data_IF_862941589996
#
_entry.id   IF_862941589996
#
_cell.length_a   1.000
_cell.length_b   1.000
_cell.length_c   1.000
_cell.angle_alpha   90.00
_cell.angle_beta   90.00
_cell.angle_gamma   90.00
#
_symmetry.space_group_name_H-M   'P 1'
#
loop_
_entity.id
_entity.type
_entity.pdbx_description
1 polymer ?
#
# COMPACT_ATOMS: atom_id res chain seq x y z
N UNK A 1 10.56 9.51 -5.88
CA UNK A 1 10.48 8.61 -4.95
C UNK A 1 8.89 7.88 -4.77
N UNK A 2 8.23 8.95 -4.17
CA UNK A 2 6.92 8.93 -3.75
C UNK A 2 6.21 7.99 -5.13
N UNK A 3 6.35 8.58 -6.34
CA UNK A 3 6.12 7.70 -8.00
C UNK A 3 6.43 6.09 -7.72
N UNK A 4 7.43 5.75 -7.62
CA UNK A 4 8.43 4.66 -7.42
C UNK A 4 7.72 3.73 -6.65
N UNK A 5 7.47 3.82 -5.03
CA UNK A 5 6.64 3.51 -4.38
C UNK A 5 5.43 3.18 -4.98
N UNK A 6 4.36 4.19 -5.52
CA UNK A 6 3.36 2.99 -5.65
C UNK A 6 3.31 2.27 -7.02
N UNK A 7 4.21 2.54 -7.81
CA UNK A 7 4.45 1.33 -9.08
C UNK A 7 4.80 0.16 -8.17
N UNK A 8 5.71 0.31 -7.27
CA UNK A 8 5.91 -1.08 -6.71
C UNK A 8 5.31 -1.66 -6.27
N UNK A 9 4.43 -0.78 -5.33
CA UNK A 9 3.06 -1.71 -4.37
C UNK A 9 1.99 -2.64 -5.58
N UNK A 10 1.80 -1.78 -6.84
CA UNK A 10 0.57 -2.39 -7.69
C UNK A 10 1.26 -3.71 -8.37
N UNK A 11 2.62 -3.57 -8.27
CA UNK A 11 2.96 -4.67 -9.32
C UNK A 11 4.60 -5.47 -8.61
N UNK A 12 3.83 -5.80 -7.43
CA UNK A 12 5.35 -6.60 -6.51
C UNK A 12 6.79 -7.52 -7.15
N UNK A 13 5.66 -8.37 -8.15
CA UNK A 13 6.32 -9.18 -8.78
C UNK A 13 7.45 -8.58 -9.27
N UNK A 14 7.29 -7.28 -9.98
CA UNK A 14 8.38 -6.88 -10.50
C UNK A 14 9.59 -6.46 -9.77
N UNK A 15 9.19 -6.32 -8.67
CA UNK A 15 10.27 -5.58 -7.05
C UNK A 15 10.63 -6.92 -6.33
N UNK A 16 10.46 -8.03 -6.53
CA UNK A 16 10.68 -9.39 -6.08
C UNK A 16 9.73 -9.58 -5.19
N UNK A 17 8.46 -8.89 -5.12
CA UNK A 17 7.56 -9.48 -4.40
C UNK A 17 7.03 -8.78 -3.23
N UNK A 18 5.95 -9.28 -2.66
CA UNK A 18 5.41 -8.36 -1.70
C UNK A 18 6.29 -8.06 0.04
N UNK A 19 7.20 -9.12 0.21
CA UNK A 19 8.41 -8.79 1.14
C UNK A 19 9.77 -7.55 0.72
N UNK A 20 9.74 -7.38 0.08
CA UNK A 20 10.71 -6.60 -0.85
C UNK A 20 9.94 -5.11 -0.88
N UNK A 21 8.90 -5.33 -1.53
CA UNK A 21 8.08 -3.53 -1.38
C UNK A 21 8.29 -3.35 -0.21
N UNK A 22 7.57 -3.99 0.95
CA UNK A 22 7.65 -4.02 2.54
C UNK A 22 9.29 -2.93 3.02
N UNK A 23 10.17 -4.03 2.39
CA UNK A 23 11.44 -3.51 2.76
C UNK A 23 11.66 -2.10 2.15
N UNK A 24 11.19 -1.45 0.89
CA UNK A 24 12.05 -0.59 0.10
C UNK A 24 11.02 0.42 1.10
N UNK A 25 9.34 0.55 1.59
CA UNK A 25 8.81 1.42 2.38
C UNK A 25 9.18 1.52 3.49
N UNK A 26 10.71 0.79 4.04
CA UNK A 26 11.02 0.88 5.42
C UNK A 26 11.85 2.18 5.23
N UNK A 27 12.51 1.34 4.36
CA UNK A 27 14.12 1.85 4.17
C UNK A 27 13.61 3.24 3.58
N UNK A 28 12.74 3.85 2.66
CA UNK A 28 12.40 4.92 2.52
C UNK A 28 11.26 5.40 3.29
N UNK A 29 11.42 5.10 4.96
CA UNK A 29 10.54 6.30 5.70
C UNK A 29 10.57 7.36 5.90
N UNK A 30 12.25 7.70 6.16
CA UNK A 30 12.12 9.12 6.41
C UNK A 30 12.84 9.82 5.21
N UNK A 31 12.19 9.73 3.80
CA UNK A 31 12.76 10.53 2.98
C UNK A 31 11.54 10.98 1.94
N UNK A 32 10.19 10.10 2.65
CA UNK A 32 8.48 10.49 1.64
C UNK A 32 7.64 11.39 2.17
N UNK A 33 7.01 11.55 1.63
CA UNK A 33 6.01 12.89 2.10
C UNK A 33 4.58 11.73 1.70
N UNK A 34 3.75 11.64 2.90
CA UNK A 34 2.49 10.91 2.65
C UNK A 34 1.61 11.67 1.77
N UNK A 35 2.30 13.27 2.30
CA UNK A 35 0.92 14.21 1.25
C UNK A 35 0.67 14.10 -0.07
N UNK A 36 2.25 14.09 -0.19
CA UNK A 36 3.00 13.74 -1.79
C UNK A 36 2.16 12.66 -2.13
N UNK A 37 2.30 11.26 -1.65
CA UNK A 37 1.53 10.15 -1.96
C UNK A 37 0.18 10.28 -1.99
N UNK A 38 -0.52 10.75 -1.53
CA UNK A 38 -1.90 11.16 -1.29
C UNK A 38 -2.49 11.47 -2.36
N UNK A 39 -1.49 13.49 -2.83
CA UNK A 39 -1.84 13.84 -4.08
C UNK A 39 -1.93 12.91 -5.45
N UNK A 40 -0.69 12.27 -5.55
CA UNK A 40 -0.67 11.45 -6.24
C UNK A 40 -1.49 10.32 -6.74
N UNK A 41 -1.91 9.70 -5.58
CA UNK A 41 -3.19 8.88 -5.40
C UNK A 41 -4.78 8.99 -5.79
N UNK A 42 -4.84 10.66 -5.58
CA UNK A 42 -5.99 10.98 -5.76
C UNK A 42 -5.96 11.65 -7.12
N UNK A 43 -4.90 11.71 -8.30
CA UNK A 43 -5.18 11.70 -9.55
C UNK A 43 -5.43 10.87 -10.06
N UNK A 44 -4.94 9.65 -10.03
CA UNK A 44 -4.81 8.36 -10.56
C UNK A 44 -6.33 7.58 -10.36
N UNK A 45 -7.26 8.59 -9.71
CA UNK A 45 -8.93 8.45 -9.50
C UNK A 45 -9.38 7.24 -9.20
N UNK A 46 -8.53 6.67 -8.40
CA UNK A 46 -9.27 5.48 -7.55
C UNK A 46 -9.46 4.69 -8.55
N UNK A 47 -9.52 4.22 -10.26
CA UNK A 47 -9.24 3.13 -10.97
C UNK A 47 -9.35 1.87 -10.33
N UNK A 48 -7.92 2.03 -9.78
CA UNK A 48 -7.22 0.70 -9.53
C UNK A 48 -7.09 0.71 -7.30
N UNK A 49 -7.02 0.06 -6.73
CA UNK A 49 -6.71 -0.25 -5.31
C UNK A 49 -5.75 0.54 -4.95
N UNK A 50 -5.33 1.51 -5.59
CA UNK A 50 -3.06 1.87 -5.10
C UNK A 50 -3.67 2.96 -3.89
N UNK A 51 -4.33 3.06 -3.04
CA UNK A 51 -4.46 3.97 -1.96
C UNK A 51 -4.75 2.82 -0.62
N UNK A 52 -5.49 1.79 -1.21
CA UNK A 52 -5.43 0.57 -0.04
C UNK A 52 -4.14 -0.12 0.03
N UNK A 53 -3.64 -0.32 -1.20
CA UNK A 53 -2.05 -1.59 -1.01
C UNK A 53 -0.86 -0.23 -0.52
N UNK A 54 -1.07 0.86 -1.43
CA UNK A 54 0.00 1.92 -0.58
C UNK A 54 -0.07 2.18 0.90
N UNK A 55 -1.65 2.70 1.64
CA UNK A 55 -1.61 2.69 2.98
C UNK A 55 -1.46 1.34 3.43
N UNK A 56 -1.73 -0.14 2.99
CA UNK A 56 -1.69 -1.05 3.48
C UNK A 56 0.28 -1.21 3.89
N UNK A 57 1.49 -0.68 3.16
CA UNK A 57 2.83 -0.96 3.35
C UNK A 57 3.22 0.18 4.31
N UNK A 58 2.45 1.68 3.98
CA UNK A 58 2.91 2.30 4.79
C UNK A 58 2.44 2.19 6.29
N UNK A 59 1.51 1.39 6.42
CA UNK A 59 0.80 1.41 7.57
C UNK A 59 1.86 -0.13 8.58
N UNK A 60 2.61 -1.11 7.72
CA UNK A 60 3.75 -1.90 8.28
C UNK A 60 4.68 -1.43 8.50
N UNK A 61 4.72 -0.29 7.66
CA UNK A 61 6.55 0.28 7.54
C UNK A 61 6.73 1.34 9.11
N UNK A 62 5.18 1.10 9.52
CA UNK A 62 5.74 2.12 11.02
C UNK A 62 5.20 3.63 11.12
N UNK A 63 4.40 3.70 9.53
CA UNK A 63 4.06 5.42 9.76
C UNK A 63 2.89 5.63 10.47
N UNK A 64 2.86 6.77 10.81
CA UNK A 64 1.98 7.02 12.56
C UNK A 64 0.59 7.28 11.78
N UNK A 65 -0.36 6.72 12.43
CA UNK A 65 -1.50 6.75 11.95
C UNK A 65 -2.69 7.43 11.68
N UNK A 66 -1.70 8.60 12.28
CA UNK A 66 -2.58 9.81 11.83
C UNK A 66 -2.34 10.77 10.53
N UNK A 67 -1.34 10.15 9.88
CA UNK A 67 -0.65 10.27 8.06
C UNK A 67 -1.21 9.35 7.60
N UNK A 68 -1.96 7.87 7.81
CA UNK A 68 -2.54 7.19 7.13
C UNK A 68 -3.71 7.56 7.04
N UNK A 69 -4.37 8.85 7.63
CA UNK A 69 -6.06 9.15 7.50
C UNK A 69 -6.13 9.80 6.07
N UNK A 70 -5.14 10.11 5.65
CA UNK A 70 -5.46 10.82 4.66
C UNK A 70 -5.40 10.08 3.74
N UNK A 71 -4.63 8.74 3.67
CA UNK A 71 -5.44 7.58 2.30
C UNK A 71 -6.61 6.95 3.06
N UNK A 72 -7.03 6.81 4.07
CA UNK A 72 -8.32 6.31 4.69
C UNK A 72 -9.67 6.98 4.74
N UNK A 73 -9.74 8.37 4.32
CA UNK A 73 -10.45 8.76 3.44
C UNK A 73 -10.92 8.66 1.56
N UNK A 74 -9.63 7.94 1.36
CA UNK A 74 -10.80 7.55 -0.13
C UNK A 74 -10.79 6.77 0.13
N UNK A 75 -12.05 6.62 -0.71
CA UNK A 75 -12.85 5.45 -1.39
C UNK A 75 -12.54 4.50 -1.30
N UNK A 76 -13.45 3.09 -0.56
CA UNK A 76 -12.85 1.35 -0.14
C UNK A 76 -14.14 0.87 -0.52
N UNK A 77 -14.18 0.69 -1.98
CA UNK A 77 -15.70 0.16 -2.30
C UNK A 77 -15.45 -1.78 -2.43
N UNK A 78 -14.48 -2.02 -2.66
CA UNK A 78 -13.88 -3.44 -2.76
C UNK A 78 -13.00 -3.77 -1.57
N UNK A 79 -12.73 -5.35 -1.59
CA UNK A 79 -12.05 -5.96 -1.03
C UNK A 79 -10.74 -6.11 -2.68
N UNK A 80 -9.56 -6.36 -2.25
CA UNK A 80 -8.76 -6.75 -3.23
C UNK A 80 -7.47 -7.50 -2.61
N UNK A 81 -6.61 -8.36 -3.76
CA UNK A 81 -5.70 -9.36 -2.71
C UNK A 81 -4.29 -8.39 -3.27
N UNK A 82 -3.38 -8.40 -2.09
CA UNK A 82 -1.99 -7.93 -2.26
C UNK A 82 -1.04 -8.19 -3.51
N UNK A 83 -1.42 -9.84 -3.41
CA UNK A 83 -0.61 -10.32 -4.56
C UNK A 83 -1.30 -11.21 -5.58
N UNK A 84 -1.57 -11.86 -6.39
CA UNK A 84 -1.71 -12.52 -7.56
C UNK A 84 -1.97 -14.23 -6.23
N UNK A 85 -2.08 -15.14 -6.56
CA UNK A 85 -1.94 -16.78 -6.41
C UNK A 85 -1.54 -16.86 -4.99
N UNK A 86 -1.86 -16.25 -4.45
CA UNK A 86 -1.24 -16.39 -2.76
C UNK A 86 -2.02 -17.60 -2.04
N UNK A 87 -1.68 -18.91 -1.09
CA UNK A 87 -2.58 -19.59 -0.98
C UNK A 87 -2.82 -19.67 0.49
N UNK A 88 -2.29 -19.15 1.33
CA UNK A 88 -3.09 -18.49 2.48
C UNK A 88 -2.69 -17.09 2.91
N UNK A 89 -4.15 -16.61 3.34
CA UNK A 89 -4.03 -15.43 3.16
C UNK A 89 -4.88 -14.92 4.65
N UNK A 90 -4.51 -13.72 4.91
CA UNK A 90 -5.46 -12.73 6.24
C UNK A 90 -5.69 -11.71 5.76
N UNK A 91 -7.62 -11.17 5.96
CA UNK A 91 -7.77 -10.18 5.88
C UNK A 91 -7.28 -8.66 7.29
N UNK A 92 -7.08 -7.54 6.20
CA UNK A 92 -6.91 -6.22 6.90
C UNK A 92 -7.63 -6.07 6.56
N UNK A 93 -8.44 -5.36 7.37
CA UNK A 93 -10.26 -4.38 7.36
C UNK A 93 -9.51 -3.15 7.36
N UNK A 94 -8.76 -2.59 7.86
CA UNK A 94 -8.42 -0.90 7.78
C UNK A 94 -8.09 -0.82 5.99
N UNK A 95 -7.45 -1.32 5.29
CA UNK A 95 -7.14 -1.52 4.37
C UNK A 95 -8.09 -2.12 3.40
N UNK A 96 -8.68 -3.00 3.53
CA UNK A 96 -9.52 -3.88 2.69
C UNK A 96 -9.21 -5.00 1.64
N UNK A 97 -7.74 -5.70 2.20
CA UNK A 97 -7.04 -6.56 1.73
C UNK A 97 -6.64 -7.72 2.22
N UNK A 98 -6.72 -8.67 1.32
CA UNK A 98 -5.75 -9.59 1.63
C UNK A 98 -4.96 -9.97 1.31
N UNK A 99 -3.79 -10.60 2.82
CA UNK A 99 -2.46 -10.41 2.75
C UNK A 99 -2.00 -11.62 2.70
N UNK A 100 -0.78 -12.26 2.70
CA UNK A 100 0.03 -13.30 3.21
C UNK A 100 -0.21 -13.50 4.60
N UNK A 101 -0.72 -14.50 5.04
CA UNK A 101 -0.13 -14.73 6.66
C UNK A 101 0.57 -14.44 6.93
N UNK A 102 0.37 -13.84 8.27
CA UNK A 102 1.67 -13.69 9.07
C UNK A 102 2.28 -12.51 8.42
N UNK A 103 2.17 -11.37 7.07
CA UNK A 103 2.74 -10.28 6.85
C UNK A 103 2.27 -9.41 7.48
#
# INVERSE_FOLDING_TARGET
IERTLIDIAVRPVYSGGVFEVLKAYRLARDKISVNKLAAMLHQLKFIYPYHQVVGFYLDRAGFKSTLLDLLRRFPMKFDFYLEHQMKQTEYVQAWRLHVPQGF
#
